data_IF_715197092023
#
_entry.id   IF_715197092023
#
_cell.length_a   1.000
_cell.length_b   1.000
_cell.length_c   1.000
_cell.angle_alpha   90.00
_cell.angle_beta   90.00
_cell.angle_gamma   90.00
#
_symmetry.space_group_name_H-M   'P 1'
#
loop_
_entity.id
_entity.type
_entity.pdbx_description
1 polymer ?
#
# COMPACT_ATOMS: atom_id res chain seq x y z
N UNK A 1 -19.74 -18.74 17.25
CA UNK A 1 -19.96 -17.38 16.09
C UNK A 1 -20.81 -17.78 15.64
N UNK A 2 -21.61 -16.82 15.05
CA UNK A 2 -22.66 -16.54 13.71
C UNK A 2 -21.70 -16.34 12.75
N UNK A 3 -22.74 -17.42 11.87
CA UNK A 3 -21.87 -16.85 10.45
C UNK A 3 -21.97 -15.88 9.61
N UNK A 4 -22.72 -14.73 10.31
CA UNK A 4 -22.34 -13.16 9.79
C UNK A 4 -21.43 -12.68 10.31
N UNK A 5 -20.18 -13.30 11.56
CA UNK A 5 -19.35 -13.07 12.11
C UNK A 5 -17.52 -13.20 10.68
N UNK A 6 -18.28 -14.75 10.62
CA UNK A 6 -17.16 -15.41 9.89
C UNK A 6 -17.13 -14.59 8.37
N UNK A 7 -18.50 -14.14 7.79
CA UNK A 7 -19.03 -13.49 6.42
C UNK A 7 -18.08 -12.20 6.66
N UNK A 8 -18.39 -11.20 7.86
CA UNK A 8 -17.60 -10.28 7.92
C UNK A 8 -16.21 -10.42 8.10
N UNK A 9 -15.46 -10.77 8.50
CA UNK A 9 -13.92 -11.43 8.84
C UNK A 9 -13.25 -11.62 7.72
N UNK A 10 -13.94 -12.16 6.30
CA UNK A 10 -13.59 -12.77 5.30
C UNK A 10 -13.78 -11.37 4.21
N UNK A 11 -14.95 -10.91 4.49
CA UNK A 11 -14.95 -9.52 3.68
C UNK A 11 -13.84 -8.47 3.57
N UNK A 12 -13.82 -8.49 5.35
CA UNK A 12 -12.23 -7.34 6.27
C UNK A 12 -11.21 -8.29 5.21
N UNK A 13 -10.88 -9.08 5.63
CA UNK A 13 -9.38 -9.78 4.97
C UNK A 13 -9.32 -9.19 3.40
N UNK A 14 -10.65 -10.05 2.51
CA UNK A 14 -10.47 -9.89 1.03
C UNK A 14 -10.39 -7.66 0.56
N UNK A 15 -11.02 -7.17 1.58
CA UNK A 15 -11.06 -5.30 1.53
C UNK A 15 -9.54 -5.03 1.76
N UNK A 16 -9.00 -5.37 2.49
CA UNK A 16 -7.66 -5.09 3.15
C UNK A 16 -6.68 -5.70 1.60
N UNK A 17 -6.71 -6.48 1.57
CA UNK A 17 -6.05 -7.28 0.72
C UNK A 17 -5.76 -6.76 -0.63
N UNK A 18 -7.19 -6.12 -1.39
CA UNK A 18 -7.34 -5.51 -2.50
C UNK A 18 -6.70 -3.86 -2.55
N UNK A 19 -6.98 -3.26 -0.74
CA UNK A 19 -6.39 -1.87 -1.06
C UNK A 19 -5.03 -2.13 -0.51
N UNK A 20 -4.27 -2.96 -0.18
CA UNK A 20 -3.04 -3.29 -0.16
C UNK A 20 -2.26 -3.10 -1.14
N UNK A 21 -2.94 -3.61 -2.59
CA UNK A 21 -2.34 -3.65 -3.61
C UNK A 21 -2.71 -2.27 -4.36
N UNK A 22 -3.63 -1.62 -4.21
CA UNK A 22 -4.26 -0.65 -4.83
C UNK A 22 -3.59 0.53 -4.31
N UNK A 23 -3.80 0.86 -3.31
CA UNK A 23 -2.83 2.31 -2.32
C UNK A 23 -1.35 2.35 -2.93
N UNK A 24 -0.49 1.29 -2.81
CA UNK A 24 0.72 1.29 -3.19
C UNK A 24 1.29 1.79 -4.89
N UNK A 25 0.17 1.36 -5.52
CA UNK A 25 -0.07 1.58 -7.12
C UNK A 25 -0.23 3.28 -7.21
N UNK A 26 -1.36 3.35 -6.32
CA UNK A 26 -1.78 4.98 -6.31
C UNK A 26 -0.70 6.23 -6.18
N UNK A 27 0.20 5.57 -4.75
CA UNK A 27 1.17 6.50 -4.29
C UNK A 27 2.53 6.42 -5.66
N UNK A 28 2.90 5.25 -6.06
CA UNK A 28 3.70 4.78 -7.63
C UNK A 28 3.80 6.42 -8.12
N UNK A 29 1.93 6.19 -9.07
CA UNK A 29 1.27 7.56 -9.76
C UNK A 29 1.82 8.60 -9.17
N UNK A 30 1.25 8.74 -8.02
CA UNK A 30 1.57 10.00 -7.61
C UNK A 30 2.75 10.70 -7.25
N UNK A 31 3.82 10.00 -6.51
CA UNK A 31 4.77 10.64 -6.73
C UNK A 31 5.74 10.64 -7.78
N UNK A 32 5.70 9.87 -8.90
CA UNK A 32 6.17 9.95 -10.05
C UNK A 32 6.00 10.85 -11.18
N UNK A 33 4.44 11.04 -10.92
CA UNK A 33 4.12 12.40 -11.77
C UNK A 33 3.82 13.57 -10.82
N UNK A 34 4.48 13.76 -9.67
CA UNK A 34 5.04 14.86 -8.82
C UNK A 34 6.78 14.98 -8.98
N UNK A 35 7.26 14.28 -9.43
CA UNK A 35 8.85 14.54 -9.72
C UNK A 35 8.86 14.25 -11.46
N UNK A 36 8.06 14.14 -12.10
CA UNK A 36 7.95 14.33 -13.43
C UNK A 36 8.14 15.47 -13.77
N UNK A 37 7.12 16.16 -13.24
CA UNK A 37 6.67 17.60 -13.46
C UNK A 37 8.13 18.73 -13.03
N UNK A 38 8.73 18.28 -12.01
CA UNK A 38 10.08 18.80 -11.90
C UNK A 38 11.47 18.16 -12.53
N UNK A 39 11.25 17.22 -12.97
CA UNK A 39 12.50 17.14 -14.16
C UNK A 39 12.37 17.58 -14.70
N UNK A 40 14.23 18.01 -15.28
CA UNK A 40 14.15 18.74 -16.25
C UNK A 40 13.77 18.11 -17.43
N UNK A 41 12.78 19.08 -18.24
CA UNK A 41 12.35 19.00 -19.73
C UNK A 41 13.43 19.06 -20.84
N UNK A 42 14.15 19.14 -20.58
CA UNK A 42 15.57 19.72 -21.95
C UNK A 42 16.06 18.52 -22.01
N UNK A 43 15.72 17.46 -21.22
CA UNK A 43 16.64 15.88 -20.94
C UNK A 43 15.88 15.25 -21.67
N UNK A 44 16.47 13.75 -22.59
CA UNK A 44 15.99 13.16 -23.22
C UNK A 44 14.75 12.27 -22.23
N UNK A 45 13.72 12.00 -23.02
CA UNK A 45 12.54 11.01 -22.30
C UNK A 45 13.30 9.96 -21.23
N UNK A 46 14.60 9.01 -21.72
CA UNK A 46 15.24 7.78 -20.75
C UNK A 46 15.53 8.14 -19.94
N UNK A 47 16.43 9.14 -20.26
CA UNK A 47 17.41 9.98 -18.81
C UNK A 47 15.95 10.57 -18.12
N UNK A 48 15.26 11.21 -18.08
CA UNK A 48 14.07 12.53 -17.41
C UNK A 48 13.63 11.38 -16.94
N UNK A 49 12.89 10.10 -17.10
CA UNK A 49 12.84 8.80 -16.62
C UNK A 49 13.29 8.30 -15.53
N UNK A 50 14.42 7.80 -16.13
CA UNK A 50 16.03 7.44 -15.04
C UNK A 50 15.74 8.56 -14.08
N UNK A 51 16.12 9.38 -13.75
CA UNK A 51 15.76 10.72 -13.10
C UNK A 51 14.50 10.63 -12.07
N UNK A 52 13.21 10.40 -13.02
CA UNK A 52 12.51 10.75 -11.65
C UNK A 52 12.05 9.32 -11.10
N UNK A 53 12.61 7.73 -11.40
CA UNK A 53 12.29 6.85 -10.61
C UNK A 53 13.50 6.95 -9.34
N UNK A 54 14.74 7.09 -10.17
CA UNK A 54 15.73 7.70 -8.57
C UNK A 54 15.34 8.23 -7.93
N UNK A 55 14.27 9.62 -8.31
CA UNK A 55 14.27 10.66 -7.71
C UNK A 55 12.72 10.20 -6.33
N UNK A 56 11.85 9.60 -7.03
CA UNK A 56 11.08 9.04 -6.26
C UNK A 56 11.21 7.03 -5.52
N UNK A 57 11.87 6.68 -5.49
CA UNK A 57 12.40 5.50 -5.41
C UNK A 57 12.28 5.22 -3.89
N UNK A 58 12.88 6.16 -2.89
CA UNK A 58 12.77 6.24 -1.24
C UNK A 58 11.19 5.76 -0.82
N UNK A 59 10.40 7.30 -1.32
CA UNK A 59 9.21 7.44 -1.36
C UNK A 59 8.48 6.29 -0.88
N UNK A 60 8.44 5.93 -2.48
CA UNK A 60 7.98 4.08 -3.04
C UNK A 60 8.07 3.24 -2.23
N UNK A 61 9.39 3.02 -1.92
CA UNK A 61 9.42 1.83 -0.55
C UNK A 61 9.21 2.32 1.09
N UNK A 62 8.76 3.54 1.33
CA UNK A 62 9.09 3.74 2.32
C UNK A 62 6.96 3.74 2.29
N UNK A 63 6.55 4.18 0.99
CA UNK A 63 4.91 4.17 1.46
C UNK A 63 4.83 2.68 1.54
N UNK A 64 5.71 1.15 0.79
CA UNK A 64 5.27 0.29 0.73
C UNK A 64 5.59 -0.48 2.38
N UNK A 65 6.61 -0.28 2.85
CA UNK A 65 6.79 -0.57 3.97
C UNK A 65 5.42 -0.01 5.09
N UNK A 66 5.23 0.97 5.18
CA UNK A 66 4.06 1.41 5.98
C UNK A 66 2.91 0.65 5.42
N UNK A 67 2.57 0.48 4.44
CA UNK A 67 1.31 -0.28 4.18
C UNK A 67 1.39 -1.89 4.63
N UNK A 68 2.43 -2.30 4.29
CA UNK A 68 2.81 -3.97 4.52
C UNK A 68 3.03 -3.42 6.45
N UNK A 69 3.12 -2.35 7.47
CA UNK A 69 3.07 -2.91 8.66
C UNK A 69 1.61 -2.68 9.34
N UNK A 70 0.85 -1.79 8.45
CA UNK A 70 -0.83 -1.38 8.53
C UNK A 70 -1.29 -2.83 8.40
N UNK A 71 -0.61 -3.40 7.27
CA UNK A 71 -1.65 -4.64 7.36
C UNK A 71 -1.44 -5.61 8.22
N UNK A 72 0.31 -6.06 8.58
CA UNK A 72 0.11 -6.90 9.28
C UNK A 72 -0.39 -6.70 11.05
N UNK A 73 -0.18 -5.11 11.64
CA UNK A 73 -0.85 -4.67 12.86
C UNK A 73 -2.48 -5.16 12.71
N UNK A 74 -3.05 -4.84 11.69
CA UNK A 74 -4.86 -5.37 10.95
C UNK A 74 -5.01 -6.34 10.96
N UNK A 75 -3.94 -7.25 10.81
CA UNK A 75 -4.28 -8.62 10.67
C UNK A 75 -4.23 -9.34 12.41
N UNK A 76 -3.12 -8.95 12.74
CA UNK A 76 -2.90 -9.09 14.70
C UNK A 76 -3.57 -8.88 15.22
N UNK A 77 -4.45 -7.49 14.97
CA UNK A 77 -5.81 -7.12 15.25
C UNK A 77 -6.94 -8.15 15.29
N UNK A 78 -7.07 -8.69 14.74
CA UNK A 78 -8.37 -9.27 14.10
C UNK A 78 -8.03 -10.93 14.92
N UNK A 79 -6.51 -10.95 14.58
CA UNK A 79 -6.45 -12.25 15.26
C UNK A 79 -6.68 -12.50 16.54
N UNK A 80 -6.20 -11.50 17.27
CA UNK A 80 -6.48 -10.73 19.06
C UNK A 80 -7.90 -11.20 19.40
N UNK A 81 -8.43 -10.67 18.50
CA UNK A 81 -10.18 -10.44 18.80
C UNK A 81 -10.98 -11.61 18.60
N UNK A 82 -10.60 -12.66 17.59
CA UNK A 82 -10.63 -13.89 17.37
C UNK A 82 -10.38 -15.02 18.71
N UNK A 83 -9.46 -14.56 19.14
CA UNK A 83 -8.57 -15.38 20.62
C UNK A 83 -9.61 -15.17 21.62
N UNK A 84 -9.45 -13.76 21.74
CA UNK A 84 -10.51 -13.02 23.07
C UNK A 84 -11.69 -13.97 22.91
N UNK A 85 -12.83 -13.82 21.72
CA UNK A 85 -13.98 -14.03 22.04
C UNK A 85 -14.09 -15.89 22.16
N UNK A 86 -12.86 -16.54 21.60
CA UNK A 86 -13.19 -18.55 22.12
C UNK A 86 -12.60 -18.68 23.37
N UNK A 87 -11.99 -18.04 24.08
CA UNK A 87 -11.81 -17.51 25.97
C UNK A 87 -12.87 -17.65 26.61
#
# INVERSE_FOLDING_TARGET
MSHASNLMLILVEFICGVWICLIPIGFFIYFNLTAWRTTDSTLPIIERLNQTFHATFWENIVALALLIAVRNFMYSAVKYSRQTESD
#
